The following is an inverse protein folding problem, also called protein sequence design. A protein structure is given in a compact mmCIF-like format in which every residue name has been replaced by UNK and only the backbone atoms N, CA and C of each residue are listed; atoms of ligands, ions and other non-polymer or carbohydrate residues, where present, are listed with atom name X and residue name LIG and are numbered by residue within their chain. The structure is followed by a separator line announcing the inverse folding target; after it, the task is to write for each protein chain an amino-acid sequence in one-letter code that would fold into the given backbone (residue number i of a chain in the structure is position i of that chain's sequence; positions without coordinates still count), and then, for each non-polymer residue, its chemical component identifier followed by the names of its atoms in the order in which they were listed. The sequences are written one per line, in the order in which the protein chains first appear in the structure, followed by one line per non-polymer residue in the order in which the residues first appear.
data_IF_953370590142
#
_entry.id   IF_953370590142
#
_cell.length_a   1.000
_cell.length_b   1.000
_cell.length_c   1.000
_cell.angle_alpha   90.00
_cell.angle_beta   90.00
_cell.angle_gamma   90.00
#
_symmetry.space_group_name_H-M   'P 1'
#
loop_
_entity.id
_entity.type
_entity.pdbx_description
1 polymer ?
#
# COMPACT_ATOMS: atom_id res chain seq x y z
N UNK A 1 12.25 3.88 0.67
CA UNK A 1 11.00 3.59 0.76
C UNK A 1 10.61 2.03 0.45
N UNK A 2 11.78 1.34 -0.20
CA UNK A 2 11.24 0.16 -0.57
C UNK A 2 11.14 -0.89 0.59
N UNK A 3 11.95 -0.19 1.73
CA UNK A 3 12.12 -1.31 2.76
C UNK A 3 10.87 -1.46 3.74
N UNK A 4 10.44 0.18 3.60
CA UNK A 4 8.94 0.45 4.49
C UNK A 4 7.94 -0.58 3.85
N UNK A 5 7.48 -0.38 2.43
CA UNK A 5 6.73 -1.20 1.51
C UNK A 5 6.47 -2.63 2.04
N UNK A 6 7.99 -3.28 2.32
CA UNK A 6 8.02 -4.66 2.46
C UNK A 6 8.01 -4.98 3.88
N UNK A 7 7.71 -4.09 4.71
CA UNK A 7 7.43 -3.89 6.03
C UNK A 7 6.14 -3.75 6.39
N UNK A 8 5.17 -3.57 5.35
CA UNK A 8 3.86 -3.72 5.47
C UNK A 8 2.94 -4.87 5.59
N UNK A 9 2.32 -5.12 6.08
CA UNK A 9 0.82 -6.49 6.42
C UNK A 9 0.44 -6.52 5.03
N UNK A 10 1.48 -7.80 4.52
CA UNK A 10 1.12 -8.10 3.09
C UNK A 10 -0.48 -7.79 2.54
N UNK A 11 -1.56 -7.53 3.41
CA UNK A 11 -3.10 -7.58 2.58
C UNK A 11 -2.70 -5.30 2.17
N UNK A 12 -1.81 -4.82 2.55
CA UNK A 12 -1.48 -3.59 2.29
C UNK A 12 -0.44 -3.41 1.50
N UNK A 13 0.71 -4.15 1.36
CA UNK A 13 1.59 -4.44 0.10
C UNK A 13 1.38 -4.60 -0.79
N UNK A 14 0.16 -5.94 -1.15
CA UNK A 14 -0.07 -6.79 -2.19
C UNK A 14 -1.05 -5.22 -3.16
N UNK A 15 -1.45 -4.08 -2.23
CA UNK A 15 -2.38 -3.35 -2.72
C UNK A 15 -1.84 -2.12 -3.62
N UNK A 16 -0.60 -2.07 -2.90
CA UNK A 16 0.16 -0.47 -2.95
C UNK A 16 1.26 -0.85 -3.60
N UNK A 17 1.90 -1.95 -3.89
CA UNK A 17 2.82 -3.05 -5.13
C UNK A 17 1.98 -2.65 -6.50
N UNK A 18 0.86 -3.26 -6.60
CA UNK A 18 0.14 -3.48 -7.67
C UNK A 18 -0.36 -2.08 -7.95
N UNK A 19 -0.85 -1.31 -7.42
CA UNK A 19 -1.06 -0.15 -7.80
C UNK A 19 0.14 0.90 -7.84
N UNK A 20 0.39 1.43 -6.94
CA UNK A 20 1.77 2.57 -7.13
C UNK A 20 3.02 1.62 -7.86
N UNK A 21 3.70 0.81 -7.62
CA UNK A 21 4.82 0.25 -8.51
C UNK A 21 4.57 -0.53 -9.86
N UNK A 22 3.56 -0.86 -10.03
CA UNK A 22 2.85 -1.57 -11.32
C UNK A 22 1.89 -0.96 -11.87
N UNK A 23 1.40 -0.09 -11.14
CA UNK A 23 0.48 1.25 -12.27
C UNK A 23 -0.81 1.09 -12.73
N UNK A 24 -1.46 -0.87 -12.37
CA UNK A 24 -2.19 -0.93 -12.42
C UNK A 24 -3.93 0.18 -11.44
N UNK A 25 -4.56 0.12 -12.32
CA UNK A 25 -5.76 0.77 -11.93
C UNK A 25 -6.29 0.64 -10.94
N UNK A 26 -7.45 0.26 -9.97
CA UNK A 26 -7.88 0.21 -8.38
C UNK A 26 -9.01 -0.84 -9.55
N UNK A 27 -9.71 -0.52 -10.48
CA UNK A 27 -10.17 -1.78 -10.44
C UNK A 27 -9.81 -3.50 -11.18
N UNK A 28 -8.46 -3.16 -11.83
CA UNK A 28 -7.69 -4.20 -11.99
C UNK A 28 -6.68 -4.76 -10.44
N UNK A 29 -6.66 -4.03 -9.48
CA UNK A 29 -6.04 -4.49 -8.38
C UNK A 29 -7.44 -5.25 -7.72
N UNK A 30 -8.41 -4.72 -8.23
CA UNK A 30 -9.59 -5.33 -7.16
C UNK A 30 -9.56 -6.84 -7.85
N UNK A 31 -9.83 -7.11 -9.08
CA UNK A 31 -9.74 -8.46 -9.93
C UNK A 31 -8.84 -9.16 -9.47
N UNK A 32 -7.72 -8.46 -9.26
CA UNK A 32 -6.46 -9.41 -9.21
C UNK A 32 -6.21 -10.01 -8.12
N UNK A 33 -6.75 -9.27 -6.85
CA UNK A 33 -6.46 -9.88 -4.99
C UNK A 33 -8.40 -9.88 -4.77
N UNK A 34 -9.27 -10.22 -5.81
CA UNK A 34 -10.58 -10.62 -5.92
C UNK A 34 -11.00 -9.84 -4.76
N UNK A 35 -11.37 -8.38 -4.32
CA UNK A 35 -11.61 -7.59 -3.66
C UNK A 35 -12.38 -6.46 -4.32
N UNK A 36 -13.25 -5.75 -3.56
CA UNK A 36 -14.31 -4.80 -4.36
C UNK A 36 -13.40 -3.32 -4.48
N UNK A 37 -13.52 -2.77 -5.65
CA UNK A 37 -12.68 -1.18 -5.69
C UNK A 37 -12.86 -1.02 -4.27
N UNK A 38 -13.54 -0.40 -3.62
CA UNK A 38 -13.76 0.41 -2.52
C UNK A 38 -12.86 -0.63 -1.60
N UNK A 39 -12.76 -2.05 -1.11
CA UNK A 39 -11.75 -2.25 -0.68
C UNK A 39 -10.33 -2.26 -0.44
N UNK A 40 -10.15 -1.84 -2.31
CA UNK A 40 -8.76 -2.04 -2.84
C UNK A 40 -8.59 -0.17 -1.82
N UNK A 41 -9.33 0.55 -2.33
CA UNK A 41 -9.41 2.32 -1.87
C UNK A 41 -8.79 1.91 -0.58
N UNK A 42 -9.34 1.08 0.01
CA UNK A 42 -10.06 1.69 2.17
C UNK A 42 -7.99 0.72 2.33
N UNK A 43 -7.62 0.20 1.74
CA UNK A 43 -6.09 -1.01 2.07
C UNK A 43 -5.08 0.35 1.44
N UNK A 44 -5.40 0.95 0.52
CA UNK A 44 -4.42 1.62 -0.28
C UNK A 44 -4.00 3.64 1.22
N UNK A 45 -5.46 3.71 1.23
CA UNK A 45 -5.50 4.28 2.08
C UNK A 45 -4.88 4.38 3.48
N UNK A 46 -5.00 3.33 4.22
CA UNK A 46 -4.50 2.16 5.19
C UNK A 46 -2.73 2.27 4.87
N UNK A 47 -2.60 1.90 3.57
CA UNK A 47 -1.47 1.49 3.88
C UNK A 47 -0.55 2.36 3.69
N UNK A 48 -1.10 3.59 3.09
CA UNK A 48 0.00 4.79 2.88
C UNK A 48 -0.02 5.69 4.17
N UNK A 49 -1.30 5.45 5.04
CA UNK A 49 -0.82 5.72 6.45
C UNK A 49 0.19 5.34 7.41
N UNK A 50 -0.27 3.65 6.78
CA UNK A 50 1.16 3.23 7.78
C UNK A 50 2.67 3.30 7.20
N UNK A 51 2.36 3.51 6.15
CA UNK A 51 3.76 4.08 5.58
C UNK A 51 4.08 5.60 6.14
N UNK A 52 3.53 6.26 6.08
CA UNK A 52 3.84 7.56 6.55
C UNK A 52 4.12 7.35 7.60
N UNK A 53 3.81 6.79 8.29
CA UNK A 53 3.91 6.64 10.31
C UNK A 53 5.59 6.02 10.00
N UNK A 54 5.67 5.16 9.30
CA UNK A 54 7.14 4.39 9.25
C UNK A 54 8.17 5.07 8.91
N UNK A 55 7.84 5.53 7.80
CA UNK A 55 8.74 6.88 6.97
C UNK A 55 9.35 8.14 8.06
N UNK A 56 7.70 9.00 8.49
CA UNK A 56 8.26 9.75 9.76
C UNK A 56 9.21 9.62 11.12
N UNK A 57 9.09 8.40 11.32
CA UNK A 57 9.83 7.27 12.24
C UNK A 57 11.35 7.66 12.41
N UNK A 58 11.73 6.96 10.93
CA UNK A 58 13.23 6.84 10.49
C UNK A 58 13.72 8.33 10.19
N UNK A 59 12.91 9.42 9.22
CA UNK A 59 13.31 11.11 9.91
C UNK A 59 13.77 11.43 11.09
N UNK A 60 13.18 10.99 12.43
CA UNK A 60 13.43 11.50 13.76
C UNK A 60 14.82 11.20 14.18
N UNK A 61 15.23 10.02 13.15
CA UNK A 61 16.73 9.75 13.29
C UNK A 61 17.64 10.55 12.68
N UNK A 62 17.40 11.58 11.50
CA UNK A 62 18.26 12.37 11.00
C UNK A 62 18.25 13.96 12.09
#
# INVERSE_FOLDING_TARGET
MLRAVLALPEKYRAALVLHSLEGYPVDAVAAALRLTPYAVKMRLKRGRELLQTMLAKEDIHV
#
